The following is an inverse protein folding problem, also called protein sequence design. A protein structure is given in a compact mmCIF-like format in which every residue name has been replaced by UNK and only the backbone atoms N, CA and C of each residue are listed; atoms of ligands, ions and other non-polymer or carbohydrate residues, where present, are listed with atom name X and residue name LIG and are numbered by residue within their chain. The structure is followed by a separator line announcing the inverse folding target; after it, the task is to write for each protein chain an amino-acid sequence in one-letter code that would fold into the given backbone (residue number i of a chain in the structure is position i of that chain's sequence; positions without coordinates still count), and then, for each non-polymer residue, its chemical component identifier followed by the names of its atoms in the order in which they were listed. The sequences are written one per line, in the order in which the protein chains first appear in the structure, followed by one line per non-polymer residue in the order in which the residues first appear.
data_IF_303297340821
#
_entry.id   IF_303297340821
#
_cell.length_a   1.000
_cell.length_b   1.000
_cell.length_c   1.000
_cell.angle_alpha   90.00
_cell.angle_beta   90.00
_cell.angle_gamma   90.00
#
_symmetry.space_group_name_H-M   'P 1'
#
loop_
_entity.id
_entity.type
_entity.pdbx_description
1 polymer ?
#
# COMPACT_ATOMS: atom_id res chain seq x y z
N UNK A 1 65.53 -35.27 -6.37
CA UNK A 1 65.01 -33.91 -5.75
C UNK A 1 64.40 -34.17 -4.61
N UNK A 2 65.10 -33.89 -3.58
CA UNK A 2 64.09 -34.19 -2.18
C UNK A 2 63.57 -33.15 -1.91
N UNK A 3 61.74 -33.10 -1.36
CA UNK A 3 61.49 -31.95 -1.08
C UNK A 3 62.02 -31.34 0.26
N UNK A 4 62.37 -30.08 0.80
CA UNK A 4 62.43 -29.30 1.81
C UNK A 4 61.66 -29.81 3.24
N UNK A 5 62.41 -30.53 4.15
CA UNK A 5 61.48 -31.05 5.39
C UNK A 5 60.93 -29.89 5.86
N UNK A 6 59.44 -29.54 6.07
CA UNK A 6 58.66 -28.94 6.77
C UNK A 6 59.36 -29.05 8.20
N UNK A 7 59.74 -27.86 7.98
CA UNK A 7 60.14 -27.69 9.74
C UNK A 7 58.60 -27.38 10.70
N UNK A 8 57.90 -27.81 11.89
CA UNK A 8 56.93 -27.84 12.05
C UNK A 8 57.06 -26.61 12.74
N UNK A 9 55.61 -25.65 12.33
CA UNK A 9 55.29 -24.08 12.57
C UNK A 9 55.33 -24.06 14.51
N UNK A 10 55.79 -23.30 15.32
CA UNK A 10 56.29 -23.28 16.43
C UNK A 10 54.93 -23.05 17.34
N UNK A 11 54.85 -24.04 18.09
CA UNK A 11 53.56 -23.73 19.01
C UNK A 11 53.56 -22.08 19.92
N UNK A 12 52.69 -21.53 19.89
CA UNK A 12 52.25 -20.24 20.45
C UNK A 12 52.53 -20.02 21.90
N UNK A 13 52.70 -21.01 22.42
CA UNK A 13 53.37 -21.42 23.86
C UNK A 13 54.76 -21.17 23.94
N UNK A 14 55.75 -21.60 22.85
CA UNK A 14 57.14 -21.71 22.87
C UNK A 14 57.71 -20.62 22.61
N UNK A 15 56.66 -19.43 21.84
CA UNK A 15 57.47 -17.95 21.62
C UNK A 15 57.33 -16.89 22.62
N UNK A 16 56.38 -17.49 23.55
CA UNK A 16 55.84 -16.30 24.74
C UNK A 16 56.98 -15.79 25.35
N UNK A 17 57.76 -17.22 25.79
CA UNK A 17 59.16 -17.13 27.11
C UNK A 17 60.11 -16.81 26.20
N UNK A 18 60.59 -17.61 24.93
CA UNK A 18 61.99 -17.61 24.58
C UNK A 18 62.37 -16.30 24.18
N UNK A 19 61.41 -16.02 23.26
CA UNK A 19 61.64 -14.69 22.31
C UNK A 19 61.87 -13.16 23.00
N UNK A 20 60.94 -13.00 24.34
CA UNK A 20 61.15 -11.64 25.25
C UNK A 20 62.61 -11.98 25.70
N UNK A 21 62.85 -13.13 26.12
CA UNK A 21 63.87 -13.35 27.11
C UNK A 21 65.59 -13.23 26.28
N UNK A 22 65.32 -13.61 25.19
CA UNK A 22 66.22 -13.26 24.19
C UNK A 22 66.47 -11.80 23.72
N UNK A 23 65.48 -10.70 24.30
CA UNK A 23 65.13 -9.49 23.52
C UNK A 23 65.73 -8.61 24.33
N UNK A 24 65.59 -9.11 25.70
CA UNK A 24 65.88 -8.74 27.30
C UNK A 24 67.58 -8.52 27.46
N UNK A 25 68.42 -10.10 26.97
CA UNK A 25 69.31 -10.21 26.93
C UNK A 25 70.32 -8.90 26.08
N UNK A 26 69.87 -9.35 24.76
CA UNK A 26 70.33 -8.64 23.39
C UNK A 26 69.92 -6.86 23.85
N UNK A 27 69.56 -6.81 24.46
CA UNK A 27 69.14 -5.27 24.77
C UNK A 27 70.14 -4.59 25.82
N UNK A 28 70.90 -5.52 26.77
CA UNK A 28 71.44 -4.59 27.85
C UNK A 28 72.79 -4.09 26.66
N UNK A 29 73.22 -4.79 25.87
CA UNK A 29 74.56 -4.16 25.66
C UNK A 29 74.59 -2.99 23.90
N UNK A 30 73.06 -2.61 24.08
CA UNK A 30 72.93 -1.73 22.94
C UNK A 30 72.64 -0.47 23.23
N UNK A 31 73.15 1.12 22.63
CA UNK A 31 72.40 2.13 22.46
C UNK A 31 70.77 2.64 23.21
N UNK A 32 70.12 3.09 23.92
CA UNK A 32 69.22 3.45 23.64
C UNK A 32 68.22 3.70 22.65
N UNK A 33 68.86 4.31 21.71
CA UNK A 33 68.40 5.06 20.29
C UNK A 33 68.45 3.69 19.38
N UNK A 34 69.30 2.54 18.89
CA UNK A 34 69.15 1.42 18.93
C UNK A 34 68.07 0.18 19.40
N UNK A 35 68.30 0.02 20.53
CA UNK A 35 66.64 -0.26 20.74
C UNK A 35 65.60 0.35 20.27
N UNK A 36 65.39 1.59 20.65
CA UNK A 36 64.24 2.10 20.54
C UNK A 36 63.81 2.18 18.91
N UNK A 37 64.68 1.91 17.66
CA UNK A 37 64.69 1.58 16.47
C UNK A 37 64.29 0.27 16.47
N UNK A 38 64.71 -0.56 17.04
CA UNK A 38 64.81 -1.87 17.29
C UNK A 38 63.86 -2.10 17.40
N UNK A 39 63.36 -2.07 18.71
CA UNK A 39 61.93 -2.38 19.15
C UNK A 39 60.69 -1.89 18.37
N UNK A 40 60.83 -0.70 18.15
CA UNK A 40 59.47 0.07 17.18
C UNK A 40 59.52 -0.61 15.88
N UNK A 41 60.71 -0.67 15.28
CA UNK A 41 60.23 -1.69 13.56
C UNK A 41 59.13 -2.93 14.36
N UNK A 42 60.11 -3.79 15.03
CA UNK A 42 59.64 -4.67 15.05
C UNK A 42 57.83 -4.86 15.92
N UNK A 43 57.58 -3.78 16.85
CA UNK A 43 56.10 -3.83 17.24
C UNK A 43 55.26 -3.21 16.41
N UNK A 44 55.84 -2.46 15.50
CA UNK A 44 55.30 -2.18 14.18
C UNK A 44 55.02 -2.96 13.34
N UNK A 45 55.67 -4.40 12.97
CA UNK A 45 55.07 -5.29 12.06
C UNK A 45 54.91 -6.25 13.14
N UNK A 46 54.50 -6.50 14.33
CA UNK A 46 53.52 -7.12 14.98
C UNK A 46 52.36 -7.03 15.19
N UNK A 47 52.20 -5.65 15.56
CA UNK A 47 50.70 -4.86 15.37
C UNK A 47 49.95 -5.05 13.78
N UNK A 48 50.72 -4.56 12.71
CA UNK A 48 50.33 -5.12 11.63
C UNK A 48 50.27 -6.62 11.14
N UNK A 49 50.59 -8.00 11.77
CA UNK A 49 50.62 -8.24 11.88
C UNK A 49 48.92 -9.01 12.53
N UNK A 50 49.12 -8.48 13.72
CA UNK A 50 47.85 -8.71 14.33
C UNK A 50 46.27 -7.99 13.60
N UNK A 51 46.80 -6.72 13.01
CA UNK A 51 45.62 -6.12 12.06
C UNK A 51 45.51 -6.95 11.11
N UNK A 52 46.20 -7.79 10.47
CA UNK A 52 46.20 -8.68 8.88
C UNK A 52 45.06 -9.30 9.46
N UNK A 53 45.34 -9.99 10.54
CA UNK A 53 44.75 -11.60 11.03
C UNK A 53 43.53 -11.11 11.52
N UNK A 54 43.20 -9.81 12.09
CA UNK A 54 41.91 -9.24 12.56
C UNK A 54 40.81 -8.45 11.68
N UNK A 55 41.35 -8.34 10.51
CA UNK A 55 40.67 -7.40 9.43
C UNK A 55 40.28 -8.26 8.15
N UNK A 56 41.07 -9.48 7.66
CA UNK A 56 41.57 -9.95 6.77
C UNK A 56 42.27 -11.24 7.12
N UNK A 57 41.44 -12.35 7.92
CA UNK A 57 42.03 -13.38 8.39
C UNK A 57 42.81 -14.06 7.34
N UNK A 58 44.13 -15.13 7.51
CA UNK A 58 43.86 -15.59 6.14
C UNK A 58 42.91 -16.95 5.85
N UNK A 59 42.05 -16.54 5.13
CA UNK A 59 41.22 -18.09 4.97
C UNK A 59 41.08 -19.04 4.57
N UNK A 60 41.23 -20.02 5.07
CA UNK A 60 41.72 -21.63 4.94
C UNK A 60 40.39 -21.32 3.66
N UNK A 61 40.87 -20.99 2.33
CA UNK A 61 39.62 -21.05 0.90
C UNK A 61 40.22 -22.79 0.84
N UNK A 62 38.89 -23.54 1.08
CA UNK A 62 38.50 -24.97 0.86
C UNK A 62 38.07 -24.48 -0.92
N UNK A 63 39.57 -24.13 -1.74
CA UNK A 63 38.96 -23.83 -3.59
C UNK A 63 38.11 -25.11 -3.81
N UNK A 64 38.12 -26.09 -3.68
CA UNK A 64 36.92 -27.63 -3.88
C UNK A 64 35.37 -27.05 -3.38
N UNK A 65 35.33 -26.50 -1.81
CA UNK A 65 34.17 -26.32 -1.40
C UNK A 65 33.73 -24.88 -2.12
N UNK A 66 34.20 -23.60 -2.37
CA UNK A 66 33.77 -22.75 -2.99
C UNK A 66 33.45 -22.69 -4.54
N UNK A 67 33.95 -23.84 -5.19
CA UNK A 67 34.24 -24.10 -6.58
C UNK A 67 32.37 -25.32 -6.34
N UNK A 68 32.06 -26.27 -5.87
CA UNK A 68 31.03 -27.10 -5.17
C UNK A 68 30.02 -26.11 -5.21
N UNK A 69 30.22 -25.10 -4.33
CA UNK A 69 29.32 -24.06 -4.11
C UNK A 69 28.86 -23.39 -5.41
N UNK A 70 29.87 -22.83 -6.35
CA UNK A 70 29.61 -22.17 -7.68
C UNK A 70 29.09 -23.01 -8.60
N UNK A 71 28.80 -24.23 -8.29
CA UNK A 71 28.50 -25.04 -9.68
C UNK A 71 26.67 -26.06 -9.42
N UNK A 72 26.40 -25.38 -8.13
CA UNK A 72 25.27 -25.74 -7.55
C UNK A 72 24.26 -25.06 -8.60
N UNK A 73 22.97 -25.70 -9.08
CA UNK A 73 22.13 -25.11 -9.68
C UNK A 73 21.03 -25.81 -9.22
N UNK A 74 20.81 -26.05 -7.85
CA UNK A 74 19.19 -25.99 -6.73
C UNK A 74 19.89 -25.89 -5.73
N UNK A 75 19.17 -25.46 -4.76
CA UNK A 75 18.91 -25.29 -3.73
C UNK A 75 19.31 -26.72 -2.14
N UNK A 76 19.08 -27.81 -3.11
CA UNK A 76 19.83 -28.79 -1.95
C UNK A 76 21.00 -29.47 -2.49
N UNK A 77 21.44 -29.01 -3.22
CA UNK A 77 22.80 -29.28 -3.98
C UNK A 77 24.24 -27.93 -3.32
N UNK A 78 22.89 -27.03 -2.84
CA UNK A 78 23.72 -25.54 -2.37
C UNK A 78 24.10 -26.40 -0.86
N UNK A 79 22.84 -26.52 -0.68
CA UNK A 79 22.90 -26.87 1.39
C UNK A 79 24.07 -27.45 1.53
N UNK A 80 24.23 -29.58 0.60
CA UNK A 80 25.52 -29.96 0.22
C UNK A 80 26.52 -29.71 0.18
N UNK A 81 26.84 -28.75 -0.19
CA UNK A 81 27.89 -28.27 -0.30
C UNK A 81 28.63 -27.30 0.60
N UNK A 82 27.68 -26.40 1.41
CA UNK A 82 28.25 -25.71 2.73
C UNK A 82 27.97 -26.74 3.93
N UNK A 83 27.77 -27.59 3.80
CA UNK A 83 27.70 -28.71 5.36
C UNK A 83 29.35 -29.59 5.35
N UNK A 84 30.04 -28.56 6.61
CA UNK A 84 31.13 -29.47 6.97
C UNK A 84 30.93 -30.44 7.04
N UNK A 85 31.84 -31.62 7.31
CA UNK A 85 31.60 -33.59 7.83
C UNK A 85 32.13 -32.84 9.53
N UNK A 86 30.75 -33.30 10.23
CA UNK A 86 31.00 -33.07 11.69
C UNK A 86 30.42 -32.20 12.42
N UNK A 87 30.10 -31.19 12.02
CA UNK A 87 28.21 -30.11 12.79
C UNK A 87 27.41 -31.09 12.74
N UNK A 88 27.09 -31.28 13.88
CA UNK A 88 25.47 -31.61 13.43
C UNK A 88 24.08 -30.73 12.91
N UNK A 89 23.48 -31.78 11.90
CA UNK A 89 23.08 -31.00 10.61
C UNK A 89 21.64 -30.47 11.24
N UNK A 90 21.95 -29.19 11.40
CA UNK A 90 21.07 -28.11 11.19
C UNK A 90 20.34 -29.00 10.13
N UNK A 91 19.25 -29.13 9.67
CA UNK A 91 18.33 -29.46 8.72
C UNK A 91 17.82 -28.32 7.54
N UNK A 92 18.86 -27.57 7.34
CA UNK A 92 19.45 -26.27 6.23
C UNK A 92 18.11 -26.34 5.06
N UNK A 93 18.06 -27.86 4.63
CA UNK A 93 17.02 -28.20 3.74
C UNK A 93 15.54 -28.14 3.64
N UNK A 94 15.16 -28.53 5.77
CA UNK A 94 13.86 -27.87 5.93
C UNK A 94 14.30 -26.45 5.91
N UNK A 95 15.05 -26.03 6.80
CA UNK A 95 14.59 -24.62 7.04
C UNK A 95 14.36 -24.00 5.66
N UNK A 96 15.20 -24.06 4.34
CA UNK A 96 15.26 -23.34 3.36
C UNK A 96 13.93 -23.89 2.80
N UNK A 97 13.27 -25.19 2.58
CA UNK A 97 11.99 -25.36 1.82
C UNK A 97 10.88 -24.62 3.13
N UNK A 98 10.60 -24.50 4.03
CA UNK A 98 10.07 -23.74 4.72
C UNK A 98 10.01 -22.30 4.61
N UNK A 99 11.07 -21.89 4.69
CA UNK A 99 11.35 -20.52 4.01
C UNK A 99 10.66 -20.37 2.50
N UNK A 100 10.71 -20.96 1.70
CA UNK A 100 10.66 -21.19 0.04
C UNK A 100 9.17 -21.37 0.30
N UNK A 101 8.51 -22.07 1.09
CA UNK A 101 7.23 -22.21 1.26
C UNK A 101 6.30 -20.99 1.92
N UNK A 102 6.80 -20.39 2.68
CA UNK A 102 6.18 -19.01 3.42
C UNK A 102 6.61 -17.86 2.27
N UNK A 103 8.01 -17.94 1.58
CA UNK A 103 7.74 -16.98 0.13
C UNK A 103 6.46 -17.15 -0.71
N UNK A 104 6.55 -18.37 -1.00
CA UNK A 104 5.29 -18.77 -2.35
C UNK A 104 3.90 -18.15 -1.34
N UNK A 105 3.60 -18.17 -0.23
CA UNK A 105 2.60 -17.80 -0.10
C UNK A 105 2.40 -16.88 0.36
N UNK A 106 3.53 -15.76 0.72
CA UNK A 106 3.18 -14.60 0.86
C UNK A 106 2.99 -13.72 -0.61
N UNK A 107 3.70 -13.89 -1.61
CA UNK A 107 3.29 -13.52 -2.98
C UNK A 107 2.04 -13.83 -3.77
N UNK A 108 1.68 -15.12 -2.86
CA UNK A 108 0.01 -15.33 -3.53
C UNK A 108 -0.61 -14.42 -3.25
N UNK A 109 -0.41 -14.25 -1.37
CA UNK A 109 -1.43 -13.65 -0.59
C UNK A 109 -1.06 -11.57 -1.06
N UNK A 110 0.17 -11.59 -1.40
CA UNK A 110 0.33 -10.34 -2.23
C UNK A 110 -0.81 -9.71 -3.35
N UNK A 111 -0.48 -10.73 -4.27
CA UNK A 111 -0.98 -11.09 -6.05
C UNK A 111 -2.86 -10.74 -5.21
N UNK A 112 -2.99 -11.48 -4.28
CA UNK A 112 -4.70 -11.61 -3.97
C UNK A 112 -5.36 -10.43 -3.22
N UNK A 113 -4.06 -9.62 -2.62
CA UNK A 113 -3.95 -8.10 -2.11
C UNK A 113 -4.63 -7.26 -3.28
N UNK A 114 -3.72 -7.37 -4.51
CA UNK A 114 -3.02 -6.24 -5.31
C UNK A 114 -5.03 -6.23 -5.92
N UNK A 115 -5.23 -7.71 -6.37
CA UNK A 115 -6.10 -8.53 -7.15
C UNK A 115 -7.69 -7.46 -6.75
N UNK A 116 -7.66 -7.76 -5.39
CA UNK A 116 -8.76 -7.39 -4.40
C UNK A 116 -8.86 -5.52 -4.53
N UNK A 117 -7.99 -5.11 -4.07
CA UNK A 117 -7.56 -3.42 -4.06
C UNK A 117 -7.99 -3.11 -5.87
N UNK A 118 -7.74 -3.44 -6.83
CA UNK A 118 -7.95 -3.45 -7.83
C UNK A 118 -9.74 -3.38 -8.22
N UNK A 119 -10.31 -4.53 -7.74
CA UNK A 119 -11.45 -4.72 -8.09
C UNK A 119 -12.26 -3.79 -7.15
N UNK A 120 -11.92 -3.00 -5.77
CA UNK A 120 -12.66 -1.85 -5.12
C UNK A 120 -12.57 -1.11 -5.50
N UNK A 121 -11.55 -0.43 -6.23
CA UNK A 121 -11.32 0.47 -6.93
C UNK A 121 -12.35 0.78 -8.25
N UNK A 122 -12.04 -0.83 -8.81
CA UNK A 122 -13.45 -0.56 -10.13
C UNK A 122 -14.25 -0.20 -9.43
N UNK A 123 -14.89 -1.00 -8.83
CA UNK A 123 -16.65 -0.90 -8.32
C UNK A 123 -16.75 0.85 -7.32
N UNK A 124 -15.64 1.09 -7.16
CA UNK A 124 -16.08 2.34 -6.32
C UNK A 124 -16.68 3.66 -7.51
N UNK A 125 -15.35 3.35 -8.89
CA UNK A 125 -15.41 3.92 -10.03
C UNK A 125 -17.08 3.96 -10.50
N UNK A 126 -17.52 3.07 -10.54
CA UNK A 126 -19.30 2.28 -11.14
C UNK A 126 -19.68 3.00 -10.14
N UNK A 127 -19.74 2.99 -8.90
CA UNK A 127 -20.68 3.42 -8.29
C UNK A 127 -20.79 5.38 -8.04
N UNK A 128 -19.11 6.30 -8.31
CA UNK A 128 -19.29 7.45 -8.77
C UNK A 128 -19.85 7.73 -10.23
N UNK A 129 -19.53 6.82 -11.06
CA UNK A 129 -20.37 7.17 -12.21
C UNK A 129 -22.47 7.27 -12.01
N UNK A 130 -22.74 5.65 -11.82
CA UNK A 130 -23.76 5.60 -11.10
C UNK A 130 -24.72 7.22 -10.34
N UNK A 131 -23.58 7.79 -8.89
CA UNK A 131 -23.88 8.60 -8.41
C UNK A 131 -24.42 9.98 -9.23
N UNK A 132 -23.00 10.13 -10.34
CA UNK A 132 -23.65 11.49 -10.67
C UNK A 132 -24.85 11.39 -12.19
N UNK A 133 -24.95 9.81 -12.65
CA UNK A 133 -26.22 9.96 -13.39
C UNK A 133 -27.78 10.09 -12.72
N UNK A 134 -27.20 9.77 -11.18
CA UNK A 134 -28.92 10.04 -10.10
C UNK A 134 -29.07 11.54 -10.07
N UNK A 135 -27.79 11.75 -9.75
CA UNK A 135 -27.42 13.77 -9.57
C UNK A 135 -27.91 14.39 -10.58
N UNK A 136 -27.86 14.02 -12.02
CA UNK A 136 -28.83 14.33 -12.90
C UNK A 136 -30.17 13.99 -13.43
N UNK A 137 -30.24 13.46 -13.18
CA UNK A 137 -31.56 12.51 -13.36
C UNK A 137 -32.80 13.29 -11.84
N UNK A 138 -32.03 13.65 -11.13
CA UNK A 138 -33.23 14.80 -9.91
C UNK A 138 -32.92 15.67 -10.34
N UNK A 139 -31.73 16.15 -10.11
CA UNK A 139 -31.72 17.43 -11.29
C UNK A 139 -33.24 17.75 -12.39
N UNK A 140 -33.14 17.10 -13.35
CA UNK A 140 -34.09 17.17 -14.05
C UNK A 140 -35.70 16.43 -13.80
N UNK A 141 -35.78 15.70 -12.69
CA UNK A 141 -37.17 15.43 -12.25
C UNK A 141 -37.62 17.00 -11.72
N UNK A 142 -36.47 17.93 -10.34
CA UNK A 142 -36.97 18.98 -10.01
C UNK A 142 -37.46 20.02 -10.71
N UNK A 143 -36.51 20.19 -11.88
CA UNK A 143 -37.12 21.08 -12.85
C UNK A 143 -38.34 20.41 -13.55
N UNK A 144 -38.73 19.91 -14.00
CA UNK A 144 -40.07 18.66 -14.48
C UNK A 144 -41.10 19.23 -13.40
N UNK A 145 -40.80 18.91 -11.82
CA UNK A 145 -41.74 19.50 -10.88
C UNK A 145 -42.13 20.87 -10.61
N UNK A 146 -41.00 21.71 -10.90
CA UNK A 146 -41.12 22.95 -10.81
C UNK A 146 -42.09 23.23 -11.88
N UNK A 147 -42.02 22.98 -13.35
CA UNK A 147 -42.69 23.61 -14.41
C UNK A 147 -44.43 23.07 -14.08
N UNK A 148 -44.30 21.81 -13.62
CA UNK A 148 -45.70 21.48 -13.15
C UNK A 148 -46.53 22.48 -11.88
N UNK A 149 -45.78 22.98 -11.32
CA UNK A 149 -45.51 23.87 -10.61
C UNK A 149 -46.21 25.08 -11.12
N UNK A 150 -45.39 25.59 -11.63
CA UNK A 150 -45.94 26.67 -11.99
C UNK A 150 -46.74 26.64 -12.88
N UNK A 151 -47.48 25.58 -13.71
CA UNK A 151 -48.46 25.22 -14.45
C UNK A 151 -49.91 25.03 -13.50
N UNK A 152 -49.38 24.45 -12.09
CA UNK A 152 -50.76 24.16 -11.48
C UNK A 152 -51.25 25.97 -10.88
N UNK A 153 -50.58 26.28 -10.74
CA UNK A 153 -50.49 27.78 -10.23
C UNK A 153 -51.33 28.60 -11.23
N UNK A 154 -50.48 28.54 -12.26
CA UNK A 154 -51.30 29.23 -13.64
C UNK A 154 -52.89 29.16 -13.71
N UNK A 155 -53.32 27.74 -13.97
CA UNK A 155 -54.71 27.18 -13.66
C UNK A 155 -55.56 27.67 -13.04
N UNK A 156 -55.02 26.99 -11.49
CA UNK A 156 -55.28 28.10 -10.14
C UNK A 156 -55.85 29.59 -10.29
N UNK A 157 -54.89 30.16 -10.54
CA UNK A 157 -55.00 31.71 -11.20
C UNK A 157 -56.55 32.14 -11.81
N UNK A 158 -56.82 31.23 -13.28
CA UNK A 158 -57.24 31.17 -14.38
C UNK A 158 -58.89 30.44 -14.10
N UNK A 159 -59.20 29.74 -13.21
CA UNK A 159 -60.16 29.34 -12.06
C UNK A 159 -60.86 30.39 -11.54
N UNK A 160 -59.88 31.03 -10.35
CA UNK A 160 -60.20 31.92 -9.46
C UNK A 160 -60.76 33.43 -10.26
N UNK A 161 -60.27 33.43 -11.54
CA UNK A 161 -60.40 34.54 -12.25
C UNK A 161 -62.30 34.45 -13.19
N UNK A 162 -62.26 33.00 -13.23
CA UNK A 162 -63.16 32.60 -14.06
C UNK A 162 -64.31 32.95 -12.95
N UNK A 163 -64.37 32.26 -11.34
CA UNK A 163 -65.12 32.14 -10.66
C UNK A 163 -65.82 33.61 -10.59
N UNK A 164 -64.96 34.63 -10.74
CA UNK A 164 -65.44 36.18 -10.00
C UNK A 164 -66.44 36.65 -11.36
N UNK A 165 -66.08 35.97 -12.43
CA UNK A 165 -66.77 36.21 -14.13
C UNK A 165 -68.20 35.16 -13.69
N UNK A 166 -68.50 34.22 -13.45
CA UNK A 166 -69.63 33.24 -13.17
C UNK A 166 -70.06 33.79 -11.60
N UNK A 167 -70.22 34.60 -10.84
CA UNK A 167 -70.79 35.10 -9.61
C UNK A 167 -71.16 36.59 -10.41
N UNK A 168 -70.60 37.02 -11.23
CA UNK A 168 -71.54 38.30 -12.07
C UNK A 168 -72.30 37.75 -12.90
N UNK A 169 -72.24 36.87 -13.83
CA UNK A 169 -73.51 35.67 -14.59
C UNK A 169 -74.86 36.04 -13.82
N UNK A 170 -74.55 35.25 -12.83
CA UNK A 170 -75.64 34.58 -11.74
C UNK A 170 -76.62 35.76 -11.41
N UNK A 171 -75.85 36.64 -11.05
CA UNK A 171 -76.43 37.96 -10.52
C UNK A 171 -77.40 38.58 -12.03
N UNK A 172 -76.78 38.62 -12.93
CA UNK A 172 -77.60 39.16 -13.91
C UNK A 172 -78.74 38.05 -14.38
N UNK A 173 -78.28 36.93 -14.50
CA UNK A 173 -79.32 36.34 -14.51
C UNK A 173 -80.80 36.06 -13.73
N UNK A 174 -80.15 36.11 -12.25
CA UNK A 174 -81.05 36.50 -11.01
C UNK A 174 -81.95 37.74 -11.36
N UNK A 175 -81.17 38.67 -11.86
CA UNK A 175 -82.10 39.67 -12.12
C UNK A 175 -82.72 39.89 -13.37
N UNK A 176 -82.48 39.78 -14.51
CA UNK A 176 -83.44 39.51 -15.84
C UNK A 176 -84.44 38.22 -15.44
N UNK A 177 -84.55 37.19 -15.04
CA UNK A 177 -85.36 36.07 -14.28
C UNK A 177 -86.46 36.81 -13.52
N UNK A 178 -86.04 37.83 -12.52
CA UNK A 178 -86.90 38.43 -11.46
C UNK A 178 -87.71 39.48 -13.23
N UNK A 179 -87.46 40.13 -13.47
CA UNK A 179 -87.39 41.08 -14.26
C UNK A 179 -88.36 40.30 -16.13
N UNK A 180 -88.49 39.10 -15.85
CA UNK A 180 -89.59 38.87 -17.00
C UNK A 180 -90.80 38.47 -16.01
N UNK A 181 -89.98 37.15 -14.77
CA UNK A 181 -92.02 36.70 -13.81
C UNK A 181 -92.32 38.32 -14.00
N UNK A 182 -91.74 39.39 -13.51
CA UNK A 182 -92.55 40.95 -13.09
C UNK A 182 -93.75 41.24 -14.37
N UNK A 183 -92.56 40.76 -15.66
CA UNK A 183 -93.27 41.32 -16.90
C UNK A 183 -94.15 40.79 -16.88
N UNK A 184 -94.41 39.37 -16.85
CA UNK A 184 -95.49 38.19 -16.96
C UNK A 184 -97.06 38.47 -16.03
N UNK A 185 -96.48 38.65 -14.74
CA UNK A 185 -97.06 38.97 -13.56
C UNK A 185 -98.13 40.30 -14.07
N UNK A 186 -97.67 41.44 -15.04
CA UNK A 186 -97.94 42.76 -15.36
C UNK A 186 -98.94 42.25 -16.37
N UNK A 187 -98.76 41.24 -17.36
CA UNK A 187 -99.27 40.84 -18.83
C UNK A 187 -100.24 40.38 -18.32
N UNK A 188 -100.54 39.25 -17.78
CA UNK A 188 -101.78 38.71 -16.42
C UNK A 188 -102.64 39.30 -16.19
N UNK A 189 -102.21 40.49 -15.05
CA UNK A 189 -103.11 41.64 -14.68
C UNK A 189 -103.63 42.31 -15.80
N UNK A 190 -103.09 42.95 -16.92
CA UNK A 190 -103.35 43.87 -17.96
C UNK A 190 -104.27 42.72 -18.53
N UNK A 191 -104.73 41.41 -18.96
CA UNK A 191 -105.29 40.77 -19.33
C UNK A 191 -106.40 40.30 -18.54
N UNK A 192 -106.55 40.42 -17.20
CA UNK A 192 -107.69 39.93 -16.62
C UNK A 192 -108.15 41.30 -16.39
N UNK A 193 -107.85 42.48 -16.68
CA UNK A 193 -108.14 44.07 -16.65
C UNK A 193 -109.01 44.71 -18.44
N UNK A 194 -109.01 43.57 -19.08
CA UNK A 194 -109.79 43.52 -20.32
C UNK A 194 -110.60 42.95 -21.08
N UNK A 195 -110.74 41.27 -19.83
CA UNK A 195 -111.81 40.46 -19.55
C UNK A 195 -113.09 41.27 -18.95
#
# INVERSE_FOLDING_TARGET
MQPPARLPAPRLSDIEGTVLHGLLMDAADESTERLCAGFGSRLTKAIRCLVQVMFDPPRCQDQARDRRIAETQSIAELVAAVQEPGEDPRDLAEELGQLHARFAAEQAARIAAERSAFNTKAELKKKDRWLISMAAENAELQKRIQASEDQRNTSDNQVAAQQGDVEAHDEILARTTARLKQADELLESQAKKIK
#
